data_IF_339243975219
#
_entry.id   IF_339243975219
#
_cell.length_a   1.000
_cell.length_b   1.000
_cell.length_c   1.000
_cell.angle_alpha   90.00
_cell.angle_beta   90.00
_cell.angle_gamma   90.00
#
_symmetry.space_group_name_H-M   'P 1'
#
loop_
_entity.id
_entity.type
_entity.pdbx_description
1 polymer ?
#
# COMPACT_ATOMS: atom_id res chain seq x y z
N UNK A 1 -54.63 1.92 65.21
CA UNK A 1 -53.66 2.76 64.00
C UNK A 1 -53.18 1.84 62.76
N UNK A 2 -53.73 2.74 61.64
CA UNK A 2 -53.90 2.00 60.47
C UNK A 2 -52.77 2.95 59.68
N UNK A 3 -51.30 2.34 59.44
CA UNK A 3 -50.34 3.66 58.64
C UNK A 3 -50.84 3.12 57.06
N UNK A 4 -51.65 4.07 56.48
CA UNK A 4 -51.94 4.02 55.23
C UNK A 4 -50.22 4.01 54.47
N UNK A 5 -50.04 3.04 53.64
CA UNK A 5 -48.84 2.83 52.44
C UNK A 5 -49.00 3.38 51.15
N UNK A 6 -49.00 4.86 50.90
CA UNK A 6 -49.17 5.98 49.99
C UNK A 6 -47.60 5.35 49.10
N UNK A 7 -48.21 3.99 48.01
CA UNK A 7 -47.08 3.88 46.98
C UNK A 7 -47.23 4.90 46.16
N UNK A 8 -46.17 5.94 45.68
CA UNK A 8 -45.52 6.48 45.01
C UNK A 8 -45.44 5.73 43.92
N UNK A 9 -46.89 6.23 42.56
CA UNK A 9 -46.95 5.42 41.57
C UNK A 9 -45.46 6.54 40.36
N UNK A 10 -44.08 5.73 40.67
CA UNK A 10 -43.39 6.47 39.60
C UNK A 10 -43.42 6.31 37.88
N UNK A 11 -44.19 7.85 37.09
CA UNK A 11 -44.56 7.50 36.27
C UNK A 11 -43.34 7.31 35.23
N UNK A 12 -43.20 6.49 34.55
CA UNK A 12 -42.17 5.86 33.64
C UNK A 12 -42.61 7.72 32.52
N UNK A 13 -41.88 8.39 32.07
CA UNK A 13 -41.52 8.81 31.05
C UNK A 13 -41.63 8.73 29.96
N UNK A 14 -41.99 8.26 29.27
CA UNK A 14 -42.07 7.68 27.83
C UNK A 14 -41.21 8.81 26.70
N UNK A 15 -40.22 8.44 25.76
CA UNK A 15 -39.82 9.15 24.83
C UNK A 15 -40.63 9.31 24.15
N UNK A 16 -40.54 10.81 23.35
CA UNK A 16 -41.17 11.60 22.88
C UNK A 16 -40.98 11.13 21.27
N UNK A 17 -41.91 11.07 20.32
CA UNK A 17 -41.15 10.85 18.62
C UNK A 17 -40.64 11.59 18.33
N UNK A 18 -40.34 12.77 18.18
CA UNK A 18 -39.26 13.89 18.14
C UNK A 18 -37.71 13.65 18.68
N UNK A 19 -38.04 12.67 20.13
CA UNK A 19 -36.78 12.53 20.74
C UNK A 19 -35.87 11.56 20.31
N UNK A 20 -36.28 10.64 19.73
CA UNK A 20 -35.70 9.48 19.00
C UNK A 20 -35.77 9.98 17.54
N UNK A 21 -36.28 10.58 16.93
CA UNK A 21 -35.70 11.16 15.57
C UNK A 21 -34.78 12.15 15.33
N UNK A 22 -34.54 12.87 16.50
CA UNK A 22 -33.42 13.86 17.07
C UNK A 22 -32.16 12.31 17.59
N UNK A 23 -31.76 11.47 18.33
CA UNK A 23 -31.24 10.55 18.35
C UNK A 23 -30.95 9.99 17.40
N UNK A 24 -31.61 9.20 16.39
CA UNK A 24 -31.48 8.96 15.13
C UNK A 24 -30.54 9.68 14.17
N UNK A 25 -31.15 11.03 13.69
CA UNK A 25 -30.51 11.72 13.34
C UNK A 25 -28.78 12.58 13.65
N UNK A 26 -29.13 12.01 15.02
CA UNK A 26 -27.06 12.19 15.78
C UNK A 26 -26.63 11.20 15.36
N UNK A 27 -27.09 10.01 15.98
CA UNK A 27 -26.12 8.90 15.37
C UNK A 27 -25.84 8.04 13.75
N UNK A 28 -26.68 8.67 12.73
CA UNK A 28 -26.34 8.46 11.29
C UNK A 28 -25.21 9.66 10.70
N UNK A 29 -25.42 10.68 11.51
CA UNK A 29 -24.12 11.95 11.05
C UNK A 29 -23.01 11.58 12.00
N UNK A 30 -23.03 10.96 13.08
CA UNK A 30 -21.81 10.95 13.46
C UNK A 30 -21.17 9.18 12.60
N UNK A 31 -21.87 8.29 12.30
CA UNK A 31 -21.71 7.72 11.41
C UNK A 31 -20.72 7.72 10.39
N UNK A 32 -21.57 8.67 9.67
CA UNK A 32 -20.65 9.34 7.92
C UNK A 32 -19.62 9.71 8.90
N UNK A 33 -19.03 10.31 9.61
CA UNK A 33 -17.62 10.65 10.42
C UNK A 33 -16.69 9.61 10.45
N UNK A 34 -17.38 8.81 11.16
CA UNK A 34 -16.45 7.55 11.37
C UNK A 34 -15.74 7.07 10.04
N UNK A 35 -17.15 6.70 9.17
CA UNK A 35 -16.86 5.73 8.15
C UNK A 35 -15.21 6.74 7.09
N UNK A 36 -15.89 8.26 7.21
CA UNK A 36 -14.64 8.84 6.33
C UNK A 36 -13.46 8.71 7.07
N UNK A 37 -12.93 8.80 8.08
CA UNK A 37 -12.06 8.61 9.29
C UNK A 37 -11.15 7.35 8.53
N UNK A 38 -11.96 6.22 8.83
CA UNK A 38 -11.73 4.87 8.94
C UNK A 38 -10.76 4.60 7.29
N UNK A 39 -11.88 4.90 6.46
CA UNK A 39 -11.29 4.55 5.53
C UNK A 39 -9.36 5.66 4.90
N UNK A 40 -9.78 6.69 5.82
CA UNK A 40 -8.22 7.33 5.31
C UNK A 40 -7.11 6.79 6.21
N UNK A 41 -7.71 6.04 7.76
CA UNK A 41 -6.83 5.55 8.46
C UNK A 41 -6.17 3.92 7.49
N UNK A 42 -7.22 3.54 7.05
CA UNK A 42 -7.11 1.68 6.75
C UNK A 42 -5.76 2.47 4.67
N UNK A 43 -6.50 3.51 4.11
CA UNK A 43 -5.32 3.47 3.04
C UNK A 43 -4.16 3.86 3.60
N UNK A 44 -3.45 4.78 4.54
CA UNK A 44 -2.70 4.92 4.98
C UNK A 44 -1.72 3.59 6.11
N UNK A 45 -2.35 2.74 6.24
CA UNK A 45 -2.24 1.41 6.86
C UNK A 45 -1.54 0.85 5.72
N UNK A 46 -2.27 0.39 4.60
CA UNK A 46 -1.92 -0.05 3.53
C UNK A 46 -0.62 0.11 2.92
N UNK A 47 -0.49 1.30 2.65
CA UNK A 47 0.85 1.97 2.23
C UNK A 47 1.79 2.15 3.01
N UNK A 48 1.63 2.05 4.18
CA UNK A 48 2.59 1.48 5.04
C UNK A 48 3.04 0.47 5.27
N UNK A 49 2.44 -0.77 5.03
CA UNK A 49 2.60 -2.08 5.35
C UNK A 49 3.18 -2.60 3.91
N UNK A 50 3.07 -1.95 2.89
CA UNK A 50 3.62 -2.03 1.28
C UNK A 50 4.65 -1.51 1.14
N UNK A 51 4.90 -0.34 1.84
CA UNK A 51 6.47 0.51 1.85
C UNK A 51 7.38 -0.54 2.47
N UNK A 52 6.82 -1.21 3.52
CA UNK A 52 7.85 -2.19 4.17
C UNK A 52 7.98 -3.42 3.10
N UNK A 53 6.82 -4.00 2.67
CA UNK A 53 7.38 -5.27 1.41
C UNK A 53 8.31 -4.91 0.52
N UNK A 54 8.13 -3.62 0.23
CA UNK A 54 8.99 -3.30 -1.11
C UNK A 54 10.92 -2.74 -0.40
N UNK A 55 10.70 -2.40 0.68
CA UNK A 55 11.55 -2.19 1.25
C UNK A 55 12.44 -3.52 1.58
N UNK A 56 11.24 -4.87 2.47
CA UNK A 56 12.15 -6.20 2.22
C UNK A 56 12.74 -6.72 0.95
N UNK A 57 12.00 -6.31 -0.21
CA UNK A 57 12.40 -7.19 -1.13
C UNK A 57 13.54 -6.10 -1.62
N UNK A 58 13.79 -4.83 -1.62
CA UNK A 58 15.11 -4.02 -1.74
C UNK A 58 15.84 -4.71 -1.15
N UNK A 59 16.22 -5.16 0.15
CA UNK A 59 16.85 -5.34 0.95
C UNK A 59 17.28 -7.09 0.24
N UNK A 60 16.74 -7.56 0.56
CA UNK A 60 16.73 -9.46 -0.18
C UNK A 60 17.32 -8.97 -1.12
N UNK A 61 16.98 -8.72 -2.36
CA UNK A 61 17.61 -8.51 -3.42
C UNK A 61 19.04 -7.98 -4.22
N UNK A 62 19.62 -6.85 -3.14
CA UNK A 62 20.60 -7.12 -2.60
C UNK A 62 21.58 -7.40 -2.13
N UNK A 63 20.42 -8.23 -0.79
CA UNK A 63 21.33 -9.06 -0.19
C UNK A 63 21.83 -10.32 -0.99
N UNK A 64 20.82 -10.65 -1.98
CA UNK A 64 21.24 -11.84 -2.62
C UNK A 64 22.34 -11.68 -3.64
N UNK A 65 22.47 -10.52 -4.48
CA UNK A 65 23.63 -9.49 -5.64
C UNK A 65 24.61 -9.33 -4.74
N UNK A 66 24.48 -9.00 -3.52
CA UNK A 66 25.57 -7.83 -2.64
C UNK A 66 27.31 -8.24 -3.28
N UNK A 67 27.31 -9.81 -3.68
CA UNK A 67 28.46 -9.50 -3.95
C UNK A 67 28.64 -9.29 -5.81
N UNK A 68 28.12 -9.38 -6.62
CA UNK A 68 27.86 -8.89 -8.02
C UNK A 68 27.81 -7.31 -7.82
N UNK A 69 28.02 -7.09 -9.62
CA UNK A 69 28.04 -5.86 -9.65
C UNK A 69 26.68 -5.28 -10.78
N UNK A 70 26.32 -6.57 -11.14
CA UNK A 70 24.57 -6.69 -12.19
C UNK A 70 23.79 -7.25 -11.54
N UNK A 71 22.71 -7.45 -11.89
CA UNK A 71 21.28 -8.04 -11.48
C UNK A 71 21.20 -9.14 -12.84
N UNK A 72 21.91 -9.49 -13.47
CA UNK A 72 21.25 -10.77 -14.64
C UNK A 72 20.48 -11.77 -14.31
N UNK A 73 19.83 -12.11 -14.20
CA UNK A 73 19.08 -13.33 -14.57
C UNK A 73 18.32 -13.14 -13.17
N UNK A 74 18.09 -11.71 -12.41
CA UNK A 74 17.10 -11.26 -11.57
C UNK A 74 15.56 -11.71 -11.79
N UNK A 75 14.69 -12.48 -11.37
CA UNK A 75 13.36 -12.63 -11.71
C UNK A 75 12.60 -12.99 -10.54
N UNK A 76 11.00 -13.01 -10.67
CA UNK A 76 10.55 -13.13 -9.45
C UNK A 76 10.54 -14.69 -9.32
N UNK A 77 11.22 -15.33 -9.44
CA UNK A 77 11.34 -16.72 -9.68
C UNK A 77 12.58 -16.85 -8.54
N UNK A 78 13.52 -16.21 -9.07
CA UNK A 78 14.81 -16.42 -8.16
C UNK A 78 14.18 -15.79 -6.75
N UNK A 79 13.59 -14.23 -6.96
CA UNK A 79 13.25 -13.62 -5.11
C UNK A 79 11.78 -14.99 -4.47
N UNK A 80 11.44 -15.48 -5.21
CA UNK A 80 10.66 -16.51 -4.72
C UNK A 80 11.07 -17.84 -4.17
N UNK A 81 12.48 -18.61 -4.93
CA UNK A 81 12.94 -19.40 -4.54
C UNK A 81 14.00 -19.03 -3.12
N UNK A 82 14.57 -17.70 -3.66
CA UNK A 82 15.40 -17.17 -2.23
C UNK A 82 14.58 -16.99 -1.33
N UNK A 83 13.23 -17.08 -0.88
CA UNK A 83 12.43 -16.69 0.01
C UNK A 83 12.49 -15.17 0.51
N UNK A 84 12.97 -14.49 -0.61
CA UNK A 84 12.99 -12.45 -0.01
C UNK A 84 11.62 -12.01 -0.05
N UNK A 85 10.93 -12.18 -0.76
CA UNK A 85 9.49 -12.37 -0.76
C UNK A 85 8.57 -12.26 0.28
N UNK A 86 8.07 -11.19 0.87
CA UNK A 86 7.11 -11.26 2.07
C UNK A 86 6.20 -12.06 2.01
N UNK A 87 5.78 -12.93 2.79
CA UNK A 87 4.76 -14.34 3.02
C UNK A 87 3.01 -13.91 2.32
N UNK A 88 2.75 -12.58 2.90
CA UNK A 88 1.66 -11.85 2.34
C UNK A 88 1.53 -11.32 1.11
N UNK A 89 3.03 -11.44 0.06
CA UNK A 89 2.94 -11.19 -1.48
C UNK A 89 2.93 -12.90 -2.19
N UNK A 90 3.36 -13.80 -1.74
CA UNK A 90 3.91 -14.95 -2.27
C UNK A 90 2.21 -16.04 -2.73
N UNK A 91 2.04 -16.14 -3.74
CA UNK A 91 0.77 -16.90 -3.97
C UNK A 91 1.23 -18.81 -3.59
N UNK A 92 0.48 -19.10 -2.37
CA UNK A 92 0.69 -20.26 -1.95
C UNK A 92 0.72 -21.76 -2.80
N UNK A 93 0.01 -21.48 -4.06
CA UNK A 93 -0.35 -22.49 -4.54
C UNK A 93 1.27 -22.50 -5.70
N UNK A 94 2.40 -21.26 -5.51
CA UNK A 94 3.22 -21.27 -6.59
C UNK A 94 4.66 -21.59 -5.59
N UNK A 95 4.33 -22.11 -4.25
CA UNK A 95 5.16 -22.05 -3.73
C UNK A 95 6.33 -23.18 -4.15
N UNK A 96 7.38 -23.80 -5.21
CA UNK A 96 8.40 -24.90 -5.37
C UNK A 96 7.95 -25.28 -6.33
N UNK A 97 8.21 -24.31 -7.80
CA UNK A 97 8.15 -24.58 -8.53
C UNK A 97 7.74 -24.37 -10.28
N UNK A 98 6.38 -23.55 -10.34
CA UNK A 98 6.25 -23.32 -11.33
C UNK A 98 7.43 -22.36 -11.47
N UNK A 99 7.23 -22.32 -12.67
CA UNK A 99 8.26 -21.82 -14.33
C UNK A 99 7.58 -19.85 -14.27
N UNK A 100 6.29 -19.79 -13.64
CA UNK A 100 5.83 -18.23 -13.02
C UNK A 100 5.55 -18.15 -11.85
N UNK A 101 6.23 -17.50 -10.88
CA UNK A 101 6.50 -17.42 -8.92
C UNK A 101 5.52 -16.20 -9.69
N UNK A 102 4.54 -16.23 -9.04
CA UNK A 102 3.29 -14.75 -8.79
C UNK A 102 3.93 -14.07 -7.43
N UNK A 103 4.36 -12.55 -7.58
CA UNK A 103 4.40 -11.85 -6.76
C UNK A 103 3.35 -11.03 -6.82
N UNK A 104 2.29 -10.95 -5.70
CA UNK A 104 1.19 -10.29 -5.45
C UNK A 104 1.40 -9.24 -4.73
N UNK A 105 0.56 -7.83 -4.85
CA UNK A 105 0.59 -6.87 -3.64
C UNK A 105 -0.58 -7.10 -2.84
N UNK A 106 -0.94 -6.51 -1.90
CA UNK A 106 -2.22 -6.24 -0.90
C UNK A 106 -3.46 -5.95 -1.61
N UNK A 107 -3.17 -4.74 -3.00
CA UNK A 107 -4.44 -4.46 -3.23
C UNK A 107 -4.77 -5.59 -4.74
N UNK A 108 -4.26 -6.42 -4.57
CA UNK A 108 -4.47 -7.65 -6.07
C UNK A 108 -4.16 -7.00 -7.17
N UNK A 109 -3.36 -6.67 -7.49
CA UNK A 109 -1.95 -6.04 -8.50
C UNK A 109 -0.97 -7.39 -8.48
N UNK A 110 -0.23 -7.46 -9.70
CA UNK A 110 0.80 -7.98 -9.62
C UNK A 110 2.65 -6.90 -9.56
N UNK A 111 3.46 -7.73 -8.75
CA UNK A 111 4.46 -7.44 -8.59
C UNK A 111 5.83 -8.05 -9.33
N UNK A 112 6.19 -7.60 -10.47
CA UNK A 112 6.92 -7.43 -10.91
C UNK A 112 8.71 -7.50 -11.18
N UNK A 113 9.47 -8.56 -10.73
CA UNK A 113 10.50 -7.79 -10.57
C UNK A 113 11.85 -8.25 -11.48
N UNK A 114 12.51 -7.57 -11.90
CA UNK A 114 13.63 -7.80 -13.04
C UNK A 114 14.78 -6.94 -12.88
N UNK A 115 16.17 -6.75 -13.44
CA UNK A 115 17.58 -6.01 -14.09
C UNK A 115 17.08 -4.75 -14.93
N UNK A 116 17.45 -3.98 -14.59
CA UNK A 116 17.92 -2.94 -15.44
C UNK A 116 18.98 -1.81 -16.01
N UNK A 117 19.00 -1.28 -17.10
CA UNK A 117 20.38 -0.48 -17.23
C UNK A 117 20.10 0.96 -16.62
N UNK A 118 18.87 1.50 -16.35
CA UNK A 118 18.78 2.76 -16.19
C UNK A 118 19.33 3.38 -15.00
N UNK A 119 19.93 3.01 -13.75
CA UNK A 119 20.11 2.99 -12.50
C UNK A 119 21.54 3.12 -12.38
N UNK A 120 22.62 2.26 -13.57
CA UNK A 120 23.99 2.40 -14.08
C UNK A 120 24.05 2.34 -15.17
N UNK A 121 24.20 3.68 -16.27
CA UNK A 121 24.93 4.13 -17.30
C UNK A 121 26.08 3.28 -17.65
N UNK A 122 25.92 1.96 -19.37
CA UNK A 122 27.14 1.19 -19.47
C UNK A 122 26.72 -0.34 -19.12
N UNK A 123 25.54 -0.48 -18.07
CA UNK A 123 25.37 -1.94 -17.75
C UNK A 123 24.34 -2.19 -17.61
N UNK A 124 23.99 -3.07 -18.71
CA UNK A 124 22.55 -3.40 -19.26
C UNK A 124 21.62 -4.12 -17.86
N UNK A 125 22.26 -4.61 -16.96
CA UNK A 125 21.88 -5.37 -15.87
C UNK A 125 22.01 -4.93 -14.23
N UNK A 126 22.65 -3.13 -14.75
CA UNK A 126 23.27 -2.63 -13.27
C UNK A 126 22.25 -2.11 -12.27
N UNK A 127 21.44 -2.07 -12.54
CA UNK A 127 20.30 -1.66 -11.32
C UNK A 127 19.11 -3.09 -11.62
N UNK A 128 18.26 -2.52 -10.53
CA UNK A 128 16.78 -3.47 -10.98
C UNK A 128 15.64 -2.84 -10.44
N UNK A 129 14.57 -3.56 -10.79
CA UNK A 129 13.30 -2.19 -10.76
C UNK A 129 12.13 -3.90 -10.55
N UNK A 130 11.34 -2.87 -9.46
CA UNK A 130 10.11 -3.57 -8.98
C UNK A 130 8.87 -2.46 -8.83
N UNK A 131 7.99 -3.48 -10.16
CA UNK A 131 6.96 -2.91 -10.28
C UNK A 131 5.83 -3.41 -10.44
N UNK A 132 4.95 -2.50 -9.46
CA UNK A 132 3.68 -2.78 -8.72
C UNK A 132 2.90 -2.10 -9.63
N UNK A 133 1.99 -3.60 -10.33
CA UNK A 133 1.31 -2.93 -11.21
C UNK A 133 -0.60 -2.97 -10.82
N UNK A 134 -1.12 -1.59 -11.33
CA UNK A 134 -2.37 -1.71 -10.72
C UNK A 134 -3.22 -1.05 -9.45
N UNK A 135 -1.85 -0.13 -9.01
CA UNK A 135 -1.93 0.56 -7.36
C UNK A 135 -3.52 1.59 -7.30
N UNK A 136 -3.93 1.63 -6.36
CA UNK A 136 -5.16 2.61 -6.47
C UNK A 136 -4.33 3.61 -6.36
N UNK A 137 -5.19 4.78 -6.67
CA UNK A 137 -4.92 6.01 -6.93
C UNK A 137 -4.40 7.28 -5.72
N UNK A 138 -5.26 6.68 -4.45
CA UNK A 138 -5.53 7.11 -3.24
C UNK A 138 -4.67 6.35 -2.59
N UNK A 139 -3.82 5.09 -2.55
CA UNK A 139 -2.86 5.18 -2.04
C UNK A 139 -1.30 5.28 -2.74
N UNK A 140 -1.31 5.44 -3.82
CA UNK A 140 0.37 5.73 -4.96
C UNK A 140 0.86 6.75 -4.16
N UNK A 141 -0.01 7.69 -4.18
CA UNK A 141 0.82 8.99 -3.24
C UNK A 141 1.76 8.88 -2.25
N UNK A 142 0.63 7.67 -1.30
CA UNK A 142 1.15 7.96 -0.07
C UNK A 142 2.83 6.93 -0.26
N UNK A 143 2.55 5.69 -0.78
CA UNK A 143 3.01 4.75 -1.11
C UNK A 143 4.54 5.39 -2.41
N UNK A 144 4.55 5.79 -3.03
CA UNK A 144 5.09 6.64 -3.94
C UNK A 144 6.31 7.57 -3.29
N UNK A 145 5.90 8.55 -2.28
CA UNK A 145 6.47 9.43 -1.43
C UNK A 145 7.17 8.62 -0.22
N UNK A 146 6.73 7.49 0.54
CA UNK A 146 7.11 6.76 1.18
C UNK A 146 8.73 5.98 0.89
N UNK A 147 8.74 4.97 -0.64
CA UNK A 147 9.42 4.41 -1.29
C UNK A 147 10.50 5.07 -1.79
N UNK A 148 10.07 6.24 -2.22
CA UNK A 148 10.95 6.98 -2.93
C UNK A 148 12.33 7.48 -2.28
N UNK A 149 12.13 7.63 -0.81
CA UNK A 149 13.37 7.68 0.00
C UNK A 149 14.23 6.69 -0.18
N UNK A 150 14.23 5.15 -0.13
CA UNK A 150 15.31 4.45 -0.90
C UNK A 150 15.39 4.15 -2.14
N UNK A 151 14.76 4.56 -2.99
CA UNK A 151 14.90 3.96 -4.40
C UNK A 151 15.99 4.91 -4.90
N UNK A 152 16.51 4.89 -6.03
CA UNK A 152 17.58 6.04 -6.71
C UNK A 152 16.43 6.47 -7.89
N UNK A 153 15.80 5.76 -8.77
CA UNK A 153 14.34 6.86 -9.01
C UNK A 153 12.82 5.64 -9.33
N UNK A 154 12.06 6.84 -9.26
CA UNK A 154 10.44 6.37 -8.99
C UNK A 154 9.70 6.90 -9.75
N UNK A 155 9.08 6.13 -10.60
CA UNK A 155 7.84 6.02 -11.66
C UNK A 155 6.71 5.62 -11.29
N UNK A 156 5.46 6.96 -12.09
CA UNK A 156 4.60 6.45 -11.99
C UNK A 156 3.88 6.61 -13.01
N UNK A 157 3.30 5.62 -13.82
CA UNK A 157 3.37 4.91 -15.46
C UNK A 157 4.65 5.40 -15.95
N UNK A 158 4.11 6.01 -16.89
CA UNK A 158 5.44 6.89 -17.74
C UNK A 158 6.01 8.02 -17.45
N UNK A 159 5.90 8.43 -16.10
CA UNK A 159 5.71 9.83 -15.45
C UNK A 159 7.18 9.51 -14.33
N UNK A 160 8.54 9.90 -14.63
CA UNK A 160 9.16 10.39 -13.46
C UNK A 160 8.94 10.72 -12.24
N UNK A 161 8.95 10.87 -11.07
CA UNK A 161 8.39 11.46 -9.93
C UNK A 161 9.79 11.44 -8.98
N UNK A 162 10.71 10.76 -9.40
CA UNK A 162 12.24 10.76 -8.94
C UNK A 162 12.85 10.65 -9.83
N UNK A 163 13.97 11.48 -10.36
CA UNK A 163 15.65 10.98 -11.27
C UNK A 163 16.51 10.73 -10.24
N UNK A 164 17.40 9.70 -10.82
CA UNK A 164 18.41 9.20 -10.44
C UNK A 164 19.32 10.33 -9.35
N UNK A 165 19.59 10.47 -7.67
CA UNK A 165 20.02 10.87 -7.19
C UNK A 165 19.21 12.45 -6.74
N UNK A 166 18.21 12.39 -7.03
CA UNK A 166 17.42 14.00 -7.27
C UNK A 166 16.26 13.81 -6.08
N UNK A 167 15.45 14.72 -6.17
CA UNK A 167 14.56 14.64 -4.76
C UNK A 167 12.77 14.33 -5.40
N UNK A 168 12.00 13.70 -4.24
CA UNK A 168 10.72 13.21 -4.81
C UNK A 168 10.16 14.86 -5.34
N UNK A 169 9.19 15.02 -6.46
CA UNK A 169 8.56 16.08 -7.17
C UNK A 169 7.27 15.98 -6.37
N UNK A 170 6.33 16.71 -5.78
CA UNK A 170 5.60 16.09 -5.02
C UNK A 170 4.21 16.65 -6.00
N UNK A 171 4.30 17.75 -7.02
CA UNK A 171 3.37 17.80 -7.98
C UNK A 171 3.27 17.02 -8.94
N UNK A 172 4.58 16.44 -9.35
CA UNK A 172 4.46 15.31 -10.17
C UNK A 172 4.07 13.96 -9.52
N UNK A 173 4.19 13.61 -8.44
CA UNK A 173 3.57 12.40 -7.98
C UNK A 173 2.14 12.51 -7.96
N UNK A 174 1.64 13.95 -7.38
CA UNK A 174 0.14 13.97 -7.57
C UNK A 174 -0.72 14.07 -8.66
N UNK A 175 -0.26 14.46 -9.53
CA UNK A 175 -0.49 14.63 -11.45
C UNK A 175 -0.44 13.19 -11.97
N UNK A 176 0.28 12.76 -11.24
CA UNK A 176 0.34 11.22 -12.44
C UNK A 176 -0.26 10.27 -11.28
N UNK A 177 -0.47 10.46 -10.14
CA UNK A 177 -1.08 9.24 -9.24
C UNK A 177 -2.66 9.82 -9.71
N UNK A 178 -3.00 10.61 -10.21
CA UNK A 178 -4.40 11.34 -10.48
C UNK A 178 -5.15 10.52 -11.81
N UNK A 179 -3.62 10.53 -13.05
CA UNK A 179 -4.33 10.19 -14.41
C UNK A 179 -4.71 9.03 -15.03
N UNK A 180 -4.60 8.28 -13.70
CA UNK A 180 -5.56 6.96 -14.00
C UNK A 180 -5.92 6.37 -12.18
N UNK A 181 -7.26 5.68 -12.21
CA UNK A 181 -7.46 4.99 -11.56
C UNK A 181 -6.77 4.31 -10.22
N UNK A 182 -6.16 3.72 -11.31
CA UNK A 182 -4.78 1.99 -11.04
C UNK A 182 -3.17 2.38 -11.99
N UNK A 183 -3.08 3.29 -11.44
CA UNK A 183 -1.59 3.63 -12.19
C UNK A 183 -0.26 2.23 -12.04
N UNK A 184 0.31 2.00 -12.63
CA UNK A 184 1.48 1.38 -12.45
C UNK A 184 2.66 2.09 -11.75
N UNK A 185 3.70 1.44 -10.66
CA UNK A 185 4.55 2.00 -9.83
C UNK A 185 5.81 1.51 -10.40
N UNK A 186 6.92 2.14 -10.47
CA UNK A 186 8.11 1.84 -11.04
C UNK A 186 9.13 1.78 -10.15
N UNK A 187 10.20 1.19 -9.18
CA UNK A 187 10.98 1.65 -8.43
C UNK A 187 12.46 0.68 -8.65
N UNK A 188 13.38 1.64 -8.94
CA UNK A 188 14.53 1.16 -9.21
C UNK A 188 15.65 1.78 -8.65
N UNK A 189 16.56 0.57 -8.13
CA UNK A 189 17.53 0.79 -7.18
C UNK A 189 18.81 -0.29 -8.31
N UNK A 190 20.17 0.61 -7.85
CA UNK A 190 21.26 -0.23 -7.77
C UNK A 190 22.32 -0.84 -6.53
#
# INVERSE_FOLDING_TARGET
MQFLNIKKNKQSKGFTLVEILLVVGFIALAGVGIYATYNKVQVSNQANVESRNIDTLRAGIKGLYGSKSVYTGLTNLVVNQAKISPETMRDPTTIGGAANATITHQFGGNVTIGPTPIVTPGKPDGGFEIVYVAVPSDICVKLGSSAAVQFDRVLVGTAVIKELGGELDPATIASSCNASTTPDMTFQSK
#
